data_IF_534754986698
#
_entry.id   IF_534754986698
#
_cell.length_a   1.000
_cell.length_b   1.000
_cell.length_c   1.000
_cell.angle_alpha   90.00
_cell.angle_beta   90.00
_cell.angle_gamma   90.00
#
_symmetry.space_group_name_H-M   'P 1'
#
loop_
_entity.id
_entity.type
_entity.pdbx_description
1 polymer ?
#
# COMPACT_ATOMS: atom_id res chain seq x y z
N UNK A 1 -3.98 -6.27 -68.38
CA UNK A 1 -4.74 -7.13 -68.48
C UNK A 1 -5.03 -7.64 -66.73
N UNK A 2 -5.89 -7.40 -66.21
CA UNK A 2 -6.30 -7.48 -64.70
C UNK A 2 -6.55 -8.83 -64.25
N UNK A 3 -6.52 -9.19 -63.30
CA UNK A 3 -7.16 -9.99 -62.31
C UNK A 3 -6.66 -9.74 -60.73
N UNK A 4 -8.02 -9.99 -60.48
CA UNK A 4 -8.79 -9.31 -59.31
C UNK A 4 -8.59 -11.10 -58.08
N UNK A 5 -8.06 -11.11 -56.80
CA UNK A 5 -9.48 -11.21 -55.92
C UNK A 5 -8.67 -12.92 -55.59
N UNK A 6 -8.22 -12.78 -53.89
CA UNK A 6 -9.01 -12.79 -53.11
C UNK A 6 -8.36 -13.09 -51.92
N UNK A 7 -9.27 -13.26 -50.88
CA UNK A 7 -8.51 -12.55 -49.22
C UNK A 7 -8.88 -14.34 -48.97
N UNK A 8 -8.54 -15.14 -47.86
CA UNK A 8 -8.24 -16.23 -46.86
C UNK A 8 -7.86 -16.11 -45.51
N UNK A 9 -8.03 -15.88 -44.58
CA UNK A 9 -8.08 -16.13 -43.65
C UNK A 9 -7.54 -17.48 -43.20
N UNK A 10 -6.00 -17.59 -42.24
CA UNK A 10 -6.78 -18.64 -41.60
C UNK A 10 -5.21 -18.13 -40.47
N UNK A 11 -6.06 -18.13 -39.74
CA UNK A 11 -5.25 -18.35 -37.98
C UNK A 11 -4.29 -19.80 -37.81
N UNK A 12 -3.29 -19.44 -37.61
CA UNK A 12 -2.22 -20.42 -36.56
C UNK A 12 -1.57 -20.09 -35.42
N UNK A 13 -2.31 -19.93 -34.17
CA UNK A 13 -1.45 -20.16 -32.71
C UNK A 13 -0.18 -20.83 -32.77
N UNK A 14 0.73 -20.47 -32.07
CA UNK A 14 1.82 -21.11 -31.30
C UNK A 14 3.42 -20.91 -31.64
N UNK A 15 4.09 -20.43 -31.01
CA UNK A 15 5.51 -19.87 -30.97
C UNK A 15 6.28 -19.83 -29.62
N UNK A 16 6.25 -20.68 -28.97
CA UNK A 16 7.04 -20.55 -27.48
C UNK A 16 8.39 -20.09 -27.37
N UNK A 17 8.77 -18.94 -26.56
CA UNK A 17 9.68 -18.67 -25.71
C UNK A 17 11.49 -18.58 -26.30
N UNK A 18 11.86 -17.25 -25.77
CA UNK A 18 13.12 -17.20 -24.97
C UNK A 18 12.96 -16.04 -23.81
N UNK A 19 13.53 -16.42 -22.68
CA UNK A 19 13.65 -15.58 -21.45
C UNK A 19 14.85 -14.67 -21.43
N UNK A 20 14.34 -13.54 -21.40
CA UNK A 20 15.73 -12.55 -19.81
C UNK A 20 14.88 -11.19 -19.89
N UNK A 21 15.23 -10.45 -18.45
CA UNK A 21 15.34 -10.89 -17.35
C UNK A 21 14.44 -10.65 -16.22
N UNK A 22 14.94 -11.61 -14.91
CA UNK A 22 14.25 -11.65 -13.83
C UNK A 22 14.55 -10.33 -13.51
N UNK A 23 14.69 -9.45 -13.42
CA UNK A 23 14.58 -8.13 -12.00
C UNK A 23 13.42 -8.07 -11.77
N UNK A 24 13.25 -8.40 -10.36
CA UNK A 24 12.13 -8.57 -9.82
C UNK A 24 11.67 -7.16 -9.13
N UNK A 25 10.83 -6.24 -9.48
CA UNK A 25 10.03 -5.50 -9.17
C UNK A 25 9.67 -6.54 -7.99
N UNK A 26 9.74 -6.10 -6.97
CA UNK A 26 8.22 -7.05 -6.04
C UNK A 26 7.37 -5.79 -6.27
N UNK A 27 6.17 -6.55 -7.04
CA UNK A 27 4.78 -6.01 -6.67
C UNK A 27 4.52 -6.16 -6.06
N UNK A 28 4.28 -5.09 -5.18
CA UNK A 28 3.29 -4.90 -3.90
C UNK A 28 2.00 -5.64 -4.83
N UNK A 29 2.09 -6.66 -4.53
CA UNK A 29 0.34 -7.21 -4.39
C UNK A 29 -0.30 -6.28 -3.44
N UNK A 30 -0.66 -5.48 -4.14
CA UNK A 30 -2.13 -4.66 -3.00
C UNK A 30 -3.10 -5.03 -3.57
N UNK A 31 -4.18 -5.48 -3.05
CA UNK A 31 -5.69 -5.57 -3.79
C UNK A 31 -6.06 -4.13 -4.06
N UNK A 32 -5.69 -2.98 -3.34
CA UNK A 32 -6.02 -1.84 -3.55
C UNK A 32 -5.57 -0.98 -4.50
N UNK A 33 -6.17 -0.54 -5.51
CA UNK A 33 -5.67 0.21 -6.70
C UNK A 33 -5.70 1.66 -6.38
N UNK A 34 -4.81 2.36 -6.65
CA UNK A 34 -4.44 3.43 -6.34
C UNK A 34 -5.34 4.69 -7.00
N UNK A 35 -6.07 4.33 -8.10
CA UNK A 35 -7.05 5.31 -8.88
C UNK A 35 -8.13 4.93 -8.04
N UNK A 36 -8.73 3.86 -7.15
CA UNK A 36 -9.76 4.01 -6.27
C UNK A 36 -9.87 4.62 -5.18
N UNK A 37 -8.38 5.26 -5.16
CA UNK A 37 -7.98 6.20 -3.63
C UNK A 37 -9.95 7.17 -3.44
N UNK A 38 -10.29 7.43 -2.73
CA UNK A 38 -11.26 8.71 -2.12
C UNK A 38 -10.85 9.54 -2.13
N UNK A 39 -11.50 10.88 -2.43
CA UNK A 39 -10.74 11.83 -2.27
C UNK A 39 -10.12 12.51 -0.68
N UNK A 40 -8.80 12.95 -0.76
CA UNK A 40 -8.26 13.26 -0.31
C UNK A 40 -7.14 12.42 0.52
N UNK A 41 -7.07 10.70 -0.04
CA UNK A 41 -6.89 9.97 0.24
C UNK A 41 -5.38 9.11 -1.10
N UNK A 42 -4.33 8.79 -0.83
CA UNK A 42 -3.64 8.29 -1.73
C UNK A 42 -3.11 6.88 -1.80
N UNK A 43 -2.14 6.41 -2.60
CA UNK A 43 -1.21 5.29 -2.94
C UNK A 43 -2.03 4.04 -2.86
N UNK A 44 -1.80 2.87 -2.83
CA UNK A 44 -0.21 2.51 -2.29
C UNK A 44 1.27 2.70 -3.17
N UNK A 45 2.01 3.07 -2.20
CA UNK A 45 3.42 3.78 -3.05
C UNK A 45 4.64 3.13 -2.22
N UNK A 46 5.40 3.48 -2.83
CA UNK A 46 6.75 2.42 -2.07
C UNK A 46 7.22 2.73 -1.03
N UNK A 47 7.18 4.29 -0.76
CA UNK A 47 8.02 5.10 0.22
C UNK A 47 6.73 6.11 0.93
N UNK A 48 6.96 6.47 1.84
CA UNK A 48 6.53 7.59 2.90
C UNK A 48 7.66 8.84 2.87
N UNK A 49 7.24 9.85 2.26
CA UNK A 49 7.36 11.03 2.28
C UNK A 49 7.65 11.35 4.05
N UNK A 50 7.99 12.94 4.12
CA UNK A 50 8.36 13.63 5.11
C UNK A 50 9.42 12.79 6.60
N UNK A 51 8.73 13.56 7.55
CA UNK A 51 9.35 13.48 8.74
C UNK A 51 8.63 12.43 9.43
N UNK A 52 9.84 10.82 9.78
CA UNK A 52 9.03 10.00 10.77
C UNK A 52 8.72 10.82 12.18
N UNK A 53 7.30 10.00 12.64
CA UNK A 53 6.81 10.30 13.73
C UNK A 53 6.65 9.44 14.58
N UNK A 54 6.33 8.12 14.38
CA UNK A 54 6.15 7.12 15.05
C UNK A 54 5.98 5.89 14.64
N UNK A 55 6.51 4.62 15.72
CA UNK A 55 6.23 3.27 15.19
C UNK A 55 5.52 2.98 16.81
N UNK A 56 4.78 2.01 16.15
CA UNK A 56 3.92 1.05 16.27
C UNK A 56 4.05 -0.12 16.55
N UNK A 57 4.42 -0.93 17.26
CA UNK A 57 4.54 -2.21 17.08
C UNK A 57 3.70 -2.94 17.22
N UNK A 58 3.56 -4.24 16.52
CA UNK A 58 3.01 -5.02 16.66
C UNK A 58 2.75 -6.03 17.61
N UNK A 59 1.56 -7.27 18.42
CA UNK A 59 1.85 -8.04 19.26
C UNK A 59 2.85 -9.38 18.83
N UNK A 60 3.70 -9.88 19.84
CA UNK A 60 4.74 -10.39 19.84
C UNK A 60 5.70 -10.12 18.57
N UNK A 61 5.88 -8.95 18.47
CA UNK A 61 6.68 -8.67 17.58
C UNK A 61 6.53 -9.04 15.98
N UNK A 62 5.09 -9.48 15.62
CA UNK A 62 4.79 -9.70 14.28
C UNK A 62 5.88 -8.54 13.31
N UNK A 63 5.33 -7.19 13.57
CA UNK A 63 5.78 -6.74 12.74
C UNK A 63 5.71 -4.87 13.53
N UNK A 64 5.68 -3.63 12.06
CA UNK A 64 5.27 -2.90 13.24
C UNK A 64 4.64 -1.75 11.96
N UNK A 65 4.15 -0.83 12.65
CA UNK A 65 3.45 0.08 11.75
C UNK A 65 4.14 1.64 12.16
N UNK A 66 4.94 1.73 10.59
CA UNK A 66 5.75 3.27 10.57
C UNK A 66 4.91 4.35 10.25
N UNK A 67 4.96 5.68 11.05
CA UNK A 67 3.60 6.52 10.53
C UNK A 67 4.95 8.06 10.01
N UNK A 68 4.74 8.61 9.01
CA UNK A 68 5.04 9.76 8.87
C UNK A 68 4.53 11.22 8.46
N UNK A 69 4.77 12.34 8.83
CA UNK A 69 4.05 13.25 8.63
C UNK A 69 5.18 14.14 7.43
N UNK A 70 4.44 14.58 6.50
CA UNK A 70 4.58 15.83 5.69
C UNK A 70 3.80 17.45 5.62
N UNK A 71 4.67 18.81 6.45
CA UNK A 71 3.95 19.80 6.30
C UNK A 71 3.55 20.31 5.34
N UNK A 72 4.24 20.04 3.78
CA UNK A 72 3.86 20.05 2.68
C UNK A 72 2.55 20.60 2.38
N UNK A 73 1.86 21.76 1.59
CA UNK A 73 0.39 22.15 0.97
C UNK A 73 0.01 21.88 2.69
N UNK A 74 -1.67 21.49 2.73
CA UNK A 74 -2.47 21.13 3.64
C UNK A 74 -1.74 20.23 4.76
N UNK A 75 -0.79 19.42 4.95
CA UNK A 75 0.03 18.31 5.13
C UNK A 75 -0.51 17.06 4.75
N UNK A 76 0.36 16.51 4.93
CA UNK A 76 0.13 14.46 5.28
C UNK A 76 0.01 13.51 5.59
N UNK A 77 -0.27 12.86 6.27
CA UNK A 77 0.15 11.61 7.38
C UNK A 77 0.54 10.28 6.16
N UNK A 78 1.69 9.59 6.28
CA UNK A 78 1.73 8.39 5.70
C UNK A 78 1.61 7.36 6.41
N UNK A 79 1.50 6.01 6.09
CA UNK A 79 1.77 4.88 7.04
C UNK A 79 2.16 3.79 6.35
N UNK A 80 2.71 2.68 7.06
CA UNK A 80 3.05 1.06 6.23
C UNK A 80 3.71 0.52 7.25
N UNK A 81 2.63 -0.17 6.91
CA UNK A 81 2.76 -1.61 8.07
C UNK A 81 3.87 -2.72 7.62
N UNK A 82 4.47 -2.90 8.33
CA UNK A 82 6.29 -3.90 7.98
C UNK A 82 5.92 -5.29 8.83
N UNK A 83 6.38 -6.26 8.11
CA UNK A 83 6.01 -7.72 8.69
C UNK A 83 7.74 -8.04 8.92
N UNK A 84 7.94 -8.41 9.95
CA UNK A 84 9.46 -8.87 10.43
C UNK A 84 9.42 -10.34 10.60
N UNK A 85 9.02 -11.00 10.13
CA UNK A 85 9.03 -12.60 9.64
C UNK A 85 9.23 -13.02 8.71
N UNK A 86 10.47 -14.13 8.58
CA UNK A 86 10.53 -14.69 7.26
C UNK A 86 9.10 -15.57 6.46
N UNK A 87 8.87 -15.04 5.43
CA UNK A 87 7.84 -15.91 4.38
C UNK A 87 6.77 -14.41 4.00
N UNK A 88 5.97 -15.06 3.37
CA UNK A 88 4.58 -14.13 2.97
C UNK A 88 3.60 -14.25 3.54
N UNK A 89 3.24 -13.17 3.89
CA UNK A 89 1.92 -12.75 4.81
C UNK A 89 0.98 -12.03 4.51
N UNK A 90 -0.54 -12.07 5.38
CA UNK A 90 -1.39 -10.76 4.37
C UNK A 90 -0.91 -9.86 5.85
N UNK A 91 -0.66 -8.62 5.10
CA UNK A 91 -0.17 -7.50 5.98
C UNK A 91 -1.57 -6.47 5.35
N UNK A 92 -2.19 -5.60 6.35
CA UNK A 92 -3.03 -4.36 6.10
C UNK A 92 -2.07 -3.25 6.63
N UNK A 93 -2.31 -2.05 6.04
CA UNK A 93 -2.65 -1.07 6.65
C UNK A 93 -3.89 -0.28 6.32
N UNK A 94 -4.10 0.39 7.64
CA UNK A 94 -5.80 1.15 7.41
C UNK A 94 -4.87 3.09 8.08
N UNK A 95 -5.36 4.03 7.25
CA UNK A 95 -5.77 5.06 7.68
C UNK A 95 -7.05 5.99 7.52
N UNK A 96 -6.72 6.78 8.53
CA UNK A 96 -8.34 7.49 8.24
C UNK A 96 -8.08 8.72 9.19
N UNK A 97 -8.61 9.91 8.75
CA UNK A 97 -8.58 11.13 9.34
C UNK A 97 -9.32 11.51 10.27
N UNK A 98 -8.68 12.21 11.33
CA UNK A 98 -9.45 12.22 12.65
C UNK A 98 -11.29 13.04 12.63
N UNK A 99 -12.14 12.34 12.48
CA UNK A 99 -13.10 13.47 11.55
C UNK A 99 -13.83 13.02 10.36
N UNK A 100 -13.25 12.39 9.71
CA UNK A 100 -14.05 11.67 8.85
C UNK A 100 -14.42 10.47 8.84
N UNK A 101 -15.51 9.58 8.26
CA UNK A 101 -16.01 8.44 7.94
C UNK A 101 -15.32 7.77 7.29
N UNK A 102 -14.73 8.37 6.16
CA UNK A 102 -14.07 6.88 5.05
C UNK A 102 -12.64 7.03 5.28
N UNK A 103 -12.16 5.51 4.87
CA UNK A 103 -11.10 5.06 5.64
C UNK A 103 -10.06 4.93 4.34
N UNK A 104 -8.91 4.36 3.81
CA UNK A 104 -8.15 4.15 2.84
C UNK A 104 -7.21 3.08 3.17
N UNK A 105 -7.13 1.67 3.00
CA UNK A 105 -6.11 1.02 2.99
C UNK A 105 -5.10 0.43 2.02
N UNK A 106 -4.33 -0.58 2.59
CA UNK A 106 -3.52 -1.35 1.75
C UNK A 106 -3.56 -2.71 1.95
N UNK A 107 -3.99 -3.78 1.50
CA UNK A 107 -4.19 -5.19 2.32
C UNK A 107 -3.95 -5.86 1.03
N UNK A 108 -3.28 -7.32 1.17
CA UNK A 108 -3.06 -8.43 0.50
C UNK A 108 -2.75 -9.90 1.15
N UNK A 109 -3.14 -10.54 0.79
CA UNK A 109 -2.56 -12.23 1.06
C UNK A 109 -1.03 -12.51 1.19
N UNK A 110 -0.70 -11.68 0.20
CA UNK A 110 0.66 -12.10 -0.26
C UNK A 110 2.15 -10.95 -0.50
N UNK A 111 2.22 -10.01 0.83
CA UNK A 111 3.36 -9.33 0.77
C UNK A 111 4.42 -10.33 1.40
N UNK A 112 5.92 -9.61 0.73
CA UNK A 112 7.15 -10.34 1.18
C UNK A 112 7.64 -9.39 2.44
N UNK A 113 6.91 -8.05 2.45
CA UNK A 113 7.73 -7.26 3.59
C UNK A 113 6.76 -6.56 4.04
N UNK A 114 6.32 -5.52 3.34
CA UNK A 114 4.91 -4.83 3.83
C UNK A 114 3.88 -4.56 2.97
N UNK A 115 2.68 -3.80 3.55
CA UNK A 115 1.51 -3.44 2.91
C UNK A 115 1.98 -1.65 3.27
N UNK A 116 1.52 -0.69 2.08
CA UNK A 116 1.74 0.16 2.25
C UNK A 116 2.25 1.39 1.17
N UNK A 117 2.54 2.55 2.51
CA UNK A 117 2.82 3.57 1.90
C UNK A 117 1.46 4.07 1.55
N UNK A 118 0.26 4.60 1.68
CA UNK A 118 -0.51 5.37 1.81
C UNK A 118 -0.84 6.84 2.59
N UNK A 119 -1.23 7.52 1.84
CA UNK A 119 -1.74 8.44 2.10
C UNK A 119 -3.06 9.07 2.90
N UNK A 120 -2.64 10.32 3.94
CA UNK A 120 -4.20 11.20 4.26
C UNK A 120 -3.78 12.53 4.55
N UNK A 121 -4.55 13.22 3.57
CA UNK A 121 -4.06 15.10 3.08
C UNK A 121 -4.84 16.09 4.28
N UNK A 122 -4.94 16.98 4.66
CA UNK A 122 -5.25 17.75 5.27
C UNK A 122 -4.70 17.82 7.15
N UNK A 123 -4.36 17.19 7.10
CA UNK A 123 -3.69 16.34 7.98
C UNK A 123 -2.80 17.64 9.01
N UNK A 124 -2.95 18.91 8.73
CA UNK A 124 -2.43 19.88 9.46
C UNK A 124 -3.10 20.37 10.41
N UNK A 125 -4.18 20.40 10.41
CA UNK A 125 -5.41 20.69 11.57
C UNK A 125 -6.25 19.76 12.24
N UNK A 126 -5.93 18.66 11.83
CA UNK A 126 -6.23 16.84 12.59
C UNK A 126 -5.64 15.69 12.73
N UNK A 127 -5.74 14.76 13.62
CA UNK A 127 -4.89 13.90 13.70
C UNK A 127 -5.19 12.82 12.51
N UNK A 128 -4.48 11.56 12.60
CA UNK A 128 -4.95 10.50 11.46
C UNK A 128 -5.01 9.31 12.86
N UNK A 129 -6.16 8.39 12.14
CA UNK A 129 -6.34 7.19 12.99
C UNK A 129 -5.65 6.43 11.94
N UNK A 130 -4.42 5.13 12.71
CA UNK A 130 -3.99 4.71 12.05
C UNK A 130 -3.85 2.85 12.62
N UNK A 131 -4.28 1.83 11.47
CA UNK A 131 -4.40 0.39 11.61
C UNK A 131 -3.31 -0.33 11.23
N UNK A 132 -2.89 -1.14 11.84
CA UNK A 132 -1.76 -2.07 10.62
C UNK A 132 -2.13 -3.42 11.42
N UNK A 133 -1.92 -4.54 10.61
CA UNK A 133 -2.32 -5.63 10.75
C UNK A 133 -0.91 -6.69 10.12
N UNK A 134 -0.51 -8.24 10.89
CA UNK A 134 0.02 -8.83 10.05
C UNK A 134 -0.37 -9.97 10.56
N UNK A 135 -0.85 -10.88 9.58
CA UNK A 135 -1.36 -12.21 9.32
C UNK A 135 -0.61 -13.27 9.51
N UNK A 136 -0.13 -14.32 10.69
CA UNK A 136 0.48 -15.62 10.81
C UNK A 136 0.07 -16.65 11.21
N UNK A 137 0.27 -17.73 10.48
CA UNK A 137 -0.36 -18.78 10.41
C UNK A 137 -2.17 -19.01 10.79
N UNK A 138 -2.82 -17.71 9.85
CA UNK A 138 -4.21 -17.78 10.66
C UNK A 138 -4.48 -16.79 11.31
N UNK A 139 -3.66 -16.20 11.95
CA UNK A 139 -3.87 -15.72 13.72
C UNK A 139 -3.04 -13.58 13.45
N UNK A 140 -4.19 -13.09 13.93
CA UNK A 140 -3.87 -11.71 13.00
C UNK A 140 -2.83 -10.89 14.51
N UNK A 141 -2.45 -10.24 13.96
CA UNK A 141 -1.38 -9.25 15.06
C UNK A 141 -1.52 -8.49 14.70
N UNK A 142 -2.34 -7.21 14.89
CA UNK A 142 -2.92 -6.24 14.70
C UNK A 142 -2.32 -5.28 15.80
N UNK A 143 -2.00 -3.47 15.49
CA UNK A 143 -1.79 -2.68 16.33
C UNK A 143 -2.85 -1.87 17.49
N UNK A 144 -4.26 -2.73 17.03
CA UNK A 144 -5.26 -1.86 17.57
C UNK A 144 -5.18 -0.35 16.66
N UNK A 145 -6.21 0.35 16.85
CA UNK A 145 -6.29 2.18 16.15
C UNK A 145 -5.47 3.35 17.28
N UNK A 146 -4.86 3.26 16.52
CA UNK A 146 -3.81 4.47 16.90
C UNK A 146 -4.26 5.79 16.64
N UNK A 147 -3.91 7.03 17.41
CA UNK A 147 -4.45 8.25 16.85
C UNK A 147 -3.31 8.98 16.96
N UNK A 148 -2.79 9.36 16.08
CA UNK A 148 -1.45 10.11 15.67
C UNK A 148 -1.78 11.41 14.85
N UNK A 149 -1.11 12.22 16.12
CA UNK A 149 -1.45 13.87 15.33
C UNK A 149 0.15 14.45 14.99
N UNK A 150 -0.20 15.92 14.59
CA UNK A 150 0.93 16.46 14.18
C UNK A 150 2.07 16.78 15.69
N UNK A 151 2.77 16.43 15.67
CA UNK A 151 3.96 16.86 16.68
C UNK A 151 3.70 18.94 17.06
N UNK A 152 3.57 19.42 18.04
CA UNK A 152 3.69 20.61 17.57
C UNK A 152 4.87 21.55 17.52
N UNK A 153 4.40 22.40 16.85
CA UNK A 153 5.62 23.56 16.10
C UNK A 153 6.92 24.21 17.08
N UNK A 154 7.73 24.31 17.16
CA UNK A 154 8.55 24.85 17.86
C UNK A 154 7.67 26.53 18.34
#
# INVERSE_FOLDING_TARGET
MKIRTRIATAVAVIGVAAATALGGAVTASAETHPEDAPPGYAGPFPTCNGTFLERITLPQTAGYVDVWYSSAGSGTFCAKTFDNLPGRHHIEVVLQHAGWTTRWYDSDDNYDSYAGGIYVSDANTLCAQVYGEVTVNAVPHASGWNTICKPPTP
#
